data_IF_605194296525
#
_entry.id   IF_605194296525
#
_cell.length_a   1.000
_cell.length_b   1.000
_cell.length_c   1.000
_cell.angle_alpha   90.00
_cell.angle_beta   90.00
_cell.angle_gamma   90.00
#
_symmetry.space_group_name_H-M   'P 1'
#
loop_
_entity.id
_entity.type
_entity.pdbx_description
1 polymer ?
#
# COMPACT_ATOMS: atom_id res chain seq x y z
N UNK A 1 9.99 15.07 -9.18
CA UNK A 1 10.84 15.53 -9.99
C UNK A 1 12.33 14.81 -9.79
N UNK A 2 13.48 14.37 -11.10
CA UNK A 2 14.68 14.37 -10.71
C UNK A 2 15.69 15.37 -10.44
N UNK A 3 16.47 15.63 -9.24
CA UNK A 3 17.29 16.99 -9.16
C UNK A 3 18.59 16.69 -10.66
N UNK A 4 19.35 17.17 -10.44
CA UNK A 4 20.87 17.33 -11.13
C UNK A 4 21.31 16.44 -10.70
N UNK A 5 21.44 15.75 -9.90
CA UNK A 5 22.02 14.36 -9.26
C UNK A 5 22.02 13.32 -9.02
N UNK A 6 20.56 13.56 -9.84
CA UNK A 6 19.71 12.17 -10.32
C UNK A 6 18.91 11.59 -8.85
N UNK A 7 18.70 12.81 -8.07
CA UNK A 7 18.15 11.95 -6.73
C UNK A 7 16.54 12.44 -7.02
N UNK A 8 15.55 11.63 -6.60
CA UNK A 8 14.13 12.55 -6.55
C UNK A 8 13.55 13.32 -5.51
N UNK A 9 12.95 14.16 -5.95
CA UNK A 9 12.84 15.75 -5.02
C UNK A 9 11.22 15.61 -5.35
N UNK A 10 10.83 15.98 -4.37
CA UNK A 10 9.07 16.75 -4.29
C UNK A 10 8.99 18.10 -4.69
N UNK A 11 8.30 19.08 -5.20
CA UNK A 11 7.92 20.79 -5.11
C UNK A 11 6.77 20.56 -4.47
N UNK A 12 6.57 21.40 -3.58
CA UNK A 12 5.78 22.05 -3.18
C UNK A 12 5.46 23.51 -3.79
N UNK A 13 4.07 23.74 -4.46
CA UNK A 13 4.17 24.89 -4.87
C UNK A 13 2.36 25.18 -4.71
N UNK A 14 2.68 26.66 -4.50
CA UNK A 14 1.69 27.54 -3.79
C UNK A 14 0.20 27.57 -4.87
N UNK A 15 -0.68 26.83 -5.27
CA UNK A 15 -1.66 26.97 -6.06
C UNK A 15 -2.21 28.33 -6.34
N UNK A 16 -2.22 29.31 -5.91
CA UNK A 16 -2.39 31.13 -6.11
C UNK A 16 -1.45 31.32 -6.67
N UNK A 17 -0.88 31.22 -7.12
CA UNK A 17 0.71 32.39 -7.80
C UNK A 17 1.36 31.28 -8.38
N UNK A 18 1.45 29.88 -7.95
CA UNK A 18 2.42 29.39 -8.70
C UNK A 18 4.10 29.34 -8.11
N UNK A 19 4.39 29.84 -6.74
CA UNK A 19 5.30 29.90 -6.41
C UNK A 19 6.02 29.02 -5.96
N UNK A 20 7.06 28.21 -6.12
CA UNK A 20 7.57 26.79 -5.36
C UNK A 20 7.91 27.44 -3.92
N UNK A 21 7.17 26.74 -3.10
CA UNK A 21 7.26 27.13 -1.85
C UNK A 21 8.61 26.39 -1.61
N UNK A 22 8.73 25.18 -1.78
CA UNK A 22 9.96 24.51 -1.53
C UNK A 22 10.46 22.95 -2.00
N UNK A 23 11.44 23.01 -2.05
CA UNK A 23 12.11 21.89 -2.94
C UNK A 23 12.75 20.72 -1.72
N UNK A 24 12.20 19.90 -1.85
CA UNK A 24 13.12 18.87 -0.69
C UNK A 24 13.06 17.43 -1.90
N UNK A 25 14.63 16.86 -1.34
CA UNK A 25 15.08 15.61 -1.47
C UNK A 25 14.22 14.85 -0.86
N UNK A 26 13.40 13.60 -1.51
CA UNK A 26 12.78 12.23 -1.30
C UNK A 26 13.21 11.72 -0.28
N UNK A 27 14.59 11.25 -0.25
CA UNK A 27 15.26 10.81 0.89
C UNK A 27 15.63 11.89 1.99
N UNK A 28 15.68 12.95 2.17
CA UNK A 28 15.68 13.43 3.10
C UNK A 28 14.25 13.56 3.83
N UNK A 29 13.02 13.14 3.48
CA UNK A 29 11.47 13.72 4.56
C UNK A 29 11.43 12.28 5.27
N UNK A 30 11.11 12.71 6.54
CA UNK A 30 11.15 11.38 7.40
C UNK A 30 9.66 10.94 7.07
N UNK A 31 8.60 11.42 6.29
CA UNK A 31 7.38 10.69 5.39
C UNK A 31 8.07 9.15 5.06
N UNK A 32 8.88 10.07 3.92
CA UNK A 32 9.35 8.87 3.07
C UNK A 32 10.39 7.86 3.59
N UNK A 33 11.19 8.09 4.25
CA UNK A 33 11.48 7.17 5.05
C UNK A 33 10.94 6.28 6.04
N UNK A 34 9.40 6.69 6.69
CA UNK A 34 8.83 5.93 7.20
C UNK A 34 8.03 5.07 6.24
N UNK A 35 7.56 5.74 5.20
CA UNK A 35 7.29 4.58 4.44
C UNK A 35 7.77 3.76 3.44
N UNK A 36 9.14 4.37 3.07
CA UNK A 36 10.04 2.93 3.07
C UNK A 36 10.42 2.32 3.73
N UNK A 37 10.49 2.23 5.11
CA UNK A 37 10.63 1.52 6.42
C UNK A 37 9.28 0.50 6.17
N UNK A 38 8.35 1.09 6.37
CA UNK A 38 7.10 0.30 6.70
C UNK A 38 6.56 -0.84 5.29
N UNK A 39 6.60 -0.26 4.20
CA UNK A 39 6.61 -1.18 3.07
C UNK A 39 7.36 -2.22 2.55
N UNK A 40 8.88 -1.86 2.70
CA UNK A 40 9.60 -2.53 2.25
C UNK A 40 10.97 -2.72 2.96
N UNK A 41 11.20 -2.47 4.43
CA UNK A 41 12.42 -2.27 5.70
C UNK A 41 13.60 -1.83 4.92
N UNK A 42 13.62 -0.83 3.96
CA UNK A 42 15.17 -0.31 2.93
C UNK A 42 15.41 -1.85 2.19
N UNK A 43 15.16 -2.94 2.29
CA UNK A 43 15.80 -3.88 1.71
C UNK A 43 14.95 -4.15 0.51
N UNK A 44 14.29 -3.25 -0.21
CA UNK A 44 13.71 -3.80 -1.39
C UNK A 44 12.67 -5.34 -1.13
N UNK A 45 12.32 -5.85 -2.62
CA UNK A 45 11.62 -6.71 -2.49
C UNK A 45 11.22 -7.84 -1.30
N UNK A 46 12.73 -7.97 -0.87
CA UNK A 46 12.92 -9.43 0.52
C UNK A 46 11.99 -8.57 1.60
N UNK A 47 11.98 -7.37 1.66
CA UNK A 47 11.62 -6.24 3.16
C UNK A 47 9.91 -6.26 2.35
N UNK A 48 9.61 -6.35 1.24
CA UNK A 48 8.29 -6.46 0.83
C UNK A 48 7.49 -7.70 1.61
N UNK A 49 8.30 -8.87 1.07
CA UNK A 49 7.68 -10.14 1.39
C UNK A 49 7.97 -10.34 3.17
N UNK A 50 8.76 -9.51 3.51
CA UNK A 50 8.82 -9.83 5.07
C UNK A 50 7.31 -9.18 5.71
N UNK A 51 6.97 -7.72 5.26
CA UNK A 51 6.27 -6.90 5.63
C UNK A 51 4.93 -7.57 5.62
N UNK A 52 4.47 -8.26 3.94
CA UNK A 52 3.37 -9.12 3.93
C UNK A 52 3.52 -10.37 4.85
N UNK A 53 4.54 -11.25 4.94
CA UNK A 53 4.21 -12.09 6.16
C UNK A 53 3.58 -11.78 7.60
N UNK A 54 4.33 -10.64 8.16
CA UNK A 54 4.21 -9.95 9.41
C UNK A 54 2.68 -9.50 9.34
N UNK A 55 2.29 -9.16 8.12
CA UNK A 55 0.80 -8.66 7.98
C UNK A 55 -0.48 -9.63 8.25
N UNK A 56 0.25 -10.64 7.34
CA UNK A 56 -0.59 -11.93 7.37
C UNK A 56 -0.66 -12.52 8.92
N UNK A 57 0.03 -12.75 9.63
CA UNK A 57 0.53 -13.64 10.85
C UNK A 57 0.06 -12.63 11.93
N UNK A 58 0.10 -11.22 11.93
CA UNK A 58 -0.61 -10.09 12.95
C UNK A 58 -2.00 -10.28 12.89
N UNK A 59 -2.42 -11.10 11.63
CA UNK A 59 -4.31 -11.15 11.34
C UNK A 59 -4.28 -12.23 12.06
N UNK A 60 -3.70 -13.51 11.67
CA UNK A 60 -3.84 -14.27 12.86
C UNK A 60 -3.87 -14.66 14.13
N UNK A 61 -1.96 -14.38 14.46
CA UNK A 61 -2.36 -14.06 15.96
C UNK A 61 -3.28 -13.00 16.58
N UNK A 62 -3.52 -11.79 16.37
CA UNK A 62 -4.60 -11.03 16.84
C UNK A 62 -5.91 -11.77 17.08
N UNK A 63 -6.34 -12.79 15.80
CA UNK A 63 -7.86 -13.93 15.62
C UNK A 63 -7.38 -14.27 16.99
N UNK A 64 -5.94 -15.57 16.74
CA UNK A 64 -6.30 -16.40 17.43
C UNK A 64 -6.00 -16.08 19.29
N UNK A 65 -6.12 -14.70 19.70
CA UNK A 65 -5.90 -13.85 20.59
C UNK A 65 -7.12 -13.45 21.51
N UNK A 66 -7.84 -12.95 19.89
CA UNK A 66 -9.25 -12.94 19.98
C UNK A 66 -9.89 -14.05 20.76
N UNK A 67 -9.85 -15.13 20.20
CA UNK A 67 -10.63 -16.68 20.45
C UNK A 67 -10.42 -17.06 21.39
N UNK A 68 -9.13 -17.07 21.61
CA UNK A 68 -8.47 -17.62 23.08
C UNK A 68 -8.64 -16.44 24.02
N UNK A 69 -9.07 -15.34 24.10
CA UNK A 69 -9.38 -14.54 25.33
C UNK A 69 -11.09 -14.74 25.15
N UNK A 70 -11.85 -14.83 24.30
CA UNK A 70 -13.50 -15.36 24.50
C UNK A 70 -13.83 -16.72 25.01
N UNK A 71 -13.02 -17.98 24.60
CA UNK A 71 -13.35 -19.17 25.44
C UNK A 71 -12.99 -18.85 26.70
N UNK A 72 -11.49 -18.23 27.08
CA UNK A 72 -11.04 -19.09 28.32
C UNK A 72 -12.30 -17.89 29.24
N UNK A 73 -12.46 -16.63 29.17
CA UNK A 73 -13.29 -15.82 29.66
C UNK A 73 -12.78 -15.63 31.33
N UNK A 74 -11.68 -16.03 31.86
CA UNK A 74 -11.14 -16.32 33.27
C UNK A 74 -9.73 -17.55 32.93
N UNK A 75 -8.64 -16.74 33.48
CA UNK A 75 -7.88 -16.47 34.33
C UNK A 75 -6.17 -16.39 33.67
N UNK A 76 -5.51 -15.26 34.83
CA UNK A 76 -4.37 -14.50 34.09
C UNK A 76 -3.69 -14.27 33.12
N UNK A 77 -3.61 -14.70 31.63
CA UNK A 77 -3.92 -13.88 30.71
C UNK A 77 -4.61 -12.52 30.37
N UNK A 78 -5.55 -12.14 31.03
CA UNK A 78 -6.32 -11.26 31.07
C UNK A 78 -5.82 -10.31 31.96
N UNK A 79 -5.04 -10.43 33.49
CA UNK A 79 -3.87 -9.72 33.89
C UNK A 79 -2.73 -9.59 33.87
N UNK A 80 -2.21 -9.62 32.50
CA UNK A 80 -1.27 -9.43 31.85
C UNK A 80 -1.27 -8.30 31.09
N UNK A 81 -0.26 -7.34 30.55
CA UNK A 81 -0.26 -5.86 29.93
C UNK A 81 -0.32 -6.82 28.25
N UNK A 82 0.06 -7.75 28.40
CA UNK A 82 -0.32 -8.44 26.79
C UNK A 82 -1.31 -8.65 26.59
N UNK A 83 -2.50 -9.38 27.91
CA UNK A 83 -3.49 -9.68 27.28
C UNK A 83 -4.43 -8.05 27.17
N UNK A 84 -4.32 -7.09 28.00
CA UNK A 84 -4.94 -6.09 27.73
C UNK A 84 -4.51 -5.12 26.56
N UNK A 85 -3.45 -5.05 26.29
CA UNK A 85 -2.92 -4.23 24.91
C UNK A 85 -3.74 -4.77 23.81
N UNK A 86 -3.53 -6.79 23.78
CA UNK A 86 -4.16 -7.13 22.85
C UNK A 86 -5.97 -6.90 22.36
N UNK A 87 -6.53 -6.80 24.05
CA UNK A 87 -8.02 -6.72 23.55
C UNK A 87 -8.18 -5.20 23.63
N UNK A 88 -7.52 -4.48 24.00
CA UNK A 88 -8.02 -2.93 23.08
C UNK A 88 -7.44 -2.66 22.22
N UNK A 89 -6.34 -3.15 21.68
CA UNK A 89 -5.75 -3.02 19.98
C UNK A 89 -6.43 -3.69 19.14
N UNK A 90 -7.39 -4.57 19.61
CA UNK A 90 -7.51 -6.01 18.65
C UNK A 90 -8.29 -5.54 17.26
N UNK A 91 -9.15 -4.65 17.70
CA UNK A 91 -10.02 -3.91 16.19
C UNK A 91 -9.46 -3.09 15.11
N UNK A 92 -8.64 -1.81 15.67
CA UNK A 92 -7.63 -1.19 14.78
C UNK A 92 -6.71 -2.04 14.25
N UNK A 93 -6.28 -3.40 15.01
CA UNK A 93 -4.75 -3.79 14.38
C UNK A 93 -5.41 -5.02 13.43
N UNK A 94 -6.94 -5.65 13.83
CA UNK A 94 -7.07 -6.66 12.67
C UNK A 94 -7.77 -5.93 11.32
N UNK A 95 -8.44 -4.60 11.60
CA UNK A 95 -8.53 -3.83 10.73
C UNK A 95 -7.24 -2.78 10.00
N UNK A 96 -5.71 -2.80 10.44
CA UNK A 96 -4.95 -2.50 9.96
C UNK A 96 -4.38 -3.67 9.03
N UNK A 97 -4.41 -4.52 9.57
CA UNK A 97 -4.00 -6.32 9.01
C UNK A 97 -4.45 -6.46 8.10
N UNK A 98 -5.41 -6.39 8.45
CA UNK A 98 -6.64 -7.21 6.52
C UNK A 98 -6.85 -5.97 5.45
N UNK A 99 -6.78 -4.75 6.09
CA UNK A 99 -6.96 -3.70 5.04
C UNK A 99 -5.46 -3.44 4.33
N UNK A 100 -4.56 -3.58 4.68
CA UNK A 100 -3.12 -3.81 4.52
C UNK A 100 -3.05 -5.06 2.97
N UNK A 101 -4.01 -6.52 3.43
CA UNK A 101 -3.16 -7.52 2.37
C UNK A 101 -3.54 -6.61 0.91
N UNK A 102 -4.30 -6.37 0.25
CA UNK A 102 -4.96 -5.66 -1.12
C UNK A 102 -3.42 -5.13 -1.42
N UNK A 103 -2.41 -4.45 -0.71
CA UNK A 103 -1.61 -3.31 -0.95
C UNK A 103 0.03 -4.42 -0.77
N UNK A 104 -0.01 -5.77 -0.87
CA UNK A 104 1.18 -6.19 -0.45
C UNK A 104 1.57 -7.16 -2.14
N UNK A 105 2.83 -7.72 -2.16
CA UNK A 105 3.11 -7.87 -3.47
C UNK A 105 2.04 -9.39 -4.09
N UNK A 106 2.08 -10.23 -3.23
CA UNK A 106 1.55 -11.28 -3.50
C UNK A 106 -0.33 -10.85 -3.42
N UNK A 107 -0.80 -10.94 -2.07
CA UNK A 107 -2.08 -10.46 -2.03
C UNK A 107 -2.26 -9.61 -2.72
N UNK A 108 -2.21 -8.46 -3.22
CA UNK A 108 -2.40 -7.35 -4.15
C UNK A 108 -2.64 -7.72 -4.94
N UNK A 109 -1.75 -8.83 -5.58
CA UNK A 109 -1.87 -9.23 -7.17
C UNK A 109 -3.31 -10.52 -7.34
N UNK A 110 -3.42 -11.24 -6.74
CA UNK A 110 -4.30 -12.12 -5.91
C UNK A 110 -5.39 -10.95 -5.85
N UNK A 111 -5.66 -10.45 -5.08
CA UNK A 111 -6.99 -9.63 -5.18
C UNK A 111 -7.02 -8.77 -6.46
N UNK A 112 -6.17 -8.24 -6.72
CA UNK A 112 -6.59 -7.42 -8.47
C UNK A 112 -6.94 -8.44 -9.02
N UNK A 113 -6.88 -9.50 -9.30
CA UNK A 113 -6.76 -10.72 -10.39
C UNK A 113 -7.89 -10.66 -10.05
N UNK A 114 -8.56 -11.52 -8.63
CA UNK A 114 -9.97 -11.68 -8.22
C UNK A 114 -11.31 -10.27 -8.24
N UNK A 115 -10.51 -9.35 -8.39
CA UNK A 115 -11.35 -8.23 -8.48
C UNK A 115 -11.77 -8.11 -10.23
N UNK A 116 -10.65 -8.32 -10.90
CA UNK A 116 -10.81 -7.70 -12.64
C UNK A 116 -11.61 -9.12 -12.89
N UNK A 117 -11.54 -10.35 -12.87
CA UNK A 117 -12.43 -11.32 -12.41
C UNK A 117 -13.94 -11.17 -12.11
N UNK A 118 -14.03 -10.88 -11.28
CA UNK A 118 -15.09 -10.29 -10.68
C UNK A 118 -16.23 -8.81 -11.93
N UNK A 119 -15.40 -8.40 -12.21
CA UNK A 119 -15.88 -7.14 -12.63
C UNK A 119 -15.90 -7.19 -14.47
N UNK A 120 -15.86 -8.33 -14.98
CA UNK A 120 -15.70 -8.77 -16.01
C UNK A 120 -14.17 -8.37 -16.79
N UNK A 121 -13.25 -8.11 -16.36
CA UNK A 121 -12.05 -7.69 -16.66
C UNK A 121 -10.92 -9.00 -17.54
N UNK A 122 -10.41 -8.74 -18.39
CA UNK A 122 -9.74 -9.71 -18.59
C UNK A 122 -8.00 -9.32 -18.30
N UNK A 123 -7.63 -8.88 -17.79
CA UNK A 123 -6.60 -7.85 -17.17
C UNK A 123 -6.29 -7.34 -15.93
N UNK A 124 -5.34 -6.57 -15.23
CA UNK A 124 -4.95 -5.58 -14.54
C UNK A 124 -6.33 -4.50 -14.57
N UNK A 125 -6.71 -4.26 -13.39
CA UNK A 125 -8.17 -3.15 -13.49
C UNK A 125 -7.94 -2.14 -14.42
N UNK A 126 -8.85 -1.60 -15.42
CA UNK A 126 -8.78 -0.65 -16.52
C UNK A 126 -8.23 0.58 -15.25
N UNK A 127 -8.99 0.97 -14.21
CA UNK A 127 -8.74 1.78 -13.33
C UNK A 127 -7.39 2.58 -12.68
N UNK A 128 -6.47 1.56 -13.00
CA UNK A 128 -5.13 1.30 -12.20
C UNK A 128 -4.32 1.29 -13.36
N UNK A 129 -5.31 1.36 -15.07
CA UNK A 129 -3.82 1.43 -15.94
C UNK A 129 -3.01 3.05 -16.54
N UNK A 130 -2.14 2.68 -16.69
CA UNK A 130 -2.00 4.18 -17.39
C UNK A 130 -1.98 4.29 -18.60
N UNK A 131 -2.58 5.36 -19.66
CA UNK A 131 -3.21 5.56 -20.96
C UNK A 131 -1.52 6.13 -21.49
N UNK A 132 -1.76 5.58 -22.52
CA UNK A 132 -0.49 6.03 -23.30
C UNK A 132 -0.51 7.37 -23.98
N UNK A 133 0.23 8.14 -24.32
CA UNK A 133 0.19 9.27 -25.53
C UNK A 133 -0.30 9.22 -26.02
N UNK A 134 -0.96 9.82 -27.21
CA UNK A 134 -1.95 9.74 -28.38
C UNK A 134 -1.49 10.22 -29.02
N UNK A 135 -0.86 11.96 -29.15
CA UNK A 135 -0.12 13.04 -30.15
C UNK A 135 0.69 12.11 -30.76
N UNK A 136 1.29 11.09 -30.06
CA UNK A 136 2.70 10.97 -30.29
C UNK A 136 4.14 12.03 -30.48
N UNK A 137 3.78 13.43 -30.03
CA UNK A 137 4.78 14.55 -30.25
C UNK A 137 5.87 14.62 -28.82
N UNK A 138 6.53 14.86 -28.83
CA UNK A 138 7.85 15.03 -27.63
C UNK A 138 6.88 15.74 -26.86
N UNK A 139 7.28 16.10 -25.64
CA UNK A 139 6.70 16.74 -24.57
C UNK A 139 7.18 18.11 -24.34
N UNK A 140 6.01 18.34 -25.05
CA UNK A 140 5.85 20.50 -24.99
C UNK A 140 5.55 20.67 -23.37
N UNK A 141 4.77 19.71 -23.10
CA UNK A 141 4.16 20.70 -21.47
C UNK A 141 5.48 20.26 -20.70
N UNK A 142 5.31 21.30 -19.38
CA UNK A 142 6.43 21.27 -18.78
C UNK A 142 5.40 21.97 -17.04
N UNK A 143 5.65 22.15 -15.62
CA UNK A 143 4.67 21.58 -14.71
C UNK A 143 4.02 22.92 -14.56
N UNK A 144 4.89 24.36 -14.72
CA UNK A 144 3.61 24.84 -14.85
C UNK A 144 2.57 24.87 -15.53
N UNK A 145 2.63 24.60 -17.09
CA UNK A 145 1.66 24.49 -17.76
C UNK A 145 0.22 23.03 -17.25
N UNK A 146 1.29 21.86 -16.73
CA UNK A 146 0.44 21.06 -16.12
C UNK A 146 -0.35 21.54 -15.32
N UNK A 147 0.12 22.67 -14.20
CA UNK A 147 -0.75 22.94 -12.90
C UNK A 147 -1.56 23.85 -13.49
N UNK A 148 -1.71 24.77 -14.64
CA UNK A 148 -2.26 25.52 -15.19
C UNK A 148 -3.95 24.19 -15.47
N UNK A 149 -3.37 23.73 -16.02
CA UNK A 149 -3.94 22.55 -16.64
C UNK A 149 -5.30 22.30 -15.55
N UNK A 150 -4.21 21.54 -14.10
CA UNK A 150 -4.85 21.60 -13.23
C UNK A 150 -6.16 21.93 -12.56
N UNK A 151 -6.00 23.39 -12.60
CA UNK A 151 -6.58 24.36 -12.41
C UNK A 151 -7.72 24.59 -13.19
N UNK A 152 -7.48 24.93 -14.61
CA UNK A 152 -8.81 25.19 -15.49
C UNK A 152 -9.65 23.71 -15.73
N UNK A 153 -8.64 22.61 -15.43
CA UNK A 153 -9.62 20.87 -15.08
C UNK A 153 -10.68 21.36 -13.68
N UNK A 154 -10.39 21.80 -12.92
CA UNK A 154 -10.66 21.87 -11.46
C UNK A 154 -10.49 20.92 -10.40
N UNK A 155 -9.06 21.01 -10.44
CA UNK A 155 -8.82 19.36 -9.34
C UNK A 155 -8.58 20.82 -8.09
N UNK A 156 -9.28 20.00 -7.31
CA UNK A 156 -9.24 20.78 -5.77
C UNK A 156 -7.91 20.24 -5.28
N UNK A 157 -6.98 21.48 -4.69
CA UNK A 157 -5.94 20.83 -3.45
C UNK A 157 -6.28 19.97 -2.18
N UNK A 158 -5.01 19.42 -1.89
CA UNK A 158 -3.98 18.65 -2.36
C UNK A 158 -4.37 17.89 -3.89
N UNK A 159 -3.25 17.91 -5.02
CA UNK A 159 -3.14 17.07 -6.28
C UNK A 159 -1.51 16.72 -6.26
N UNK A 160 -1.41 15.89 -6.73
CA UNK A 160 0.15 15.66 -7.23
C UNK A 160 0.16 15.27 -8.56
N UNK A 161 1.62 16.11 -9.25
CA UNK A 161 1.54 16.26 -10.45
C UNK A 161 2.95 15.23 -10.79
N UNK A 162 2.36 14.65 -11.38
CA UNK A 162 3.96 13.10 -11.99
C UNK A 162 3.79 13.35 -13.52
N UNK A 163 5.01 14.59 -13.84
CA UNK A 163 5.58 13.78 -14.99
C UNK A 163 5.86 13.06 -15.72
N UNK A 164 5.73 12.65 -17.48
CA UNK A 164 5.63 11.50 -17.71
C UNK A 164 7.22 10.94 -17.71
N UNK A 165 7.26 9.73 -17.84
CA UNK A 165 8.99 8.80 -17.51
C UNK A 165 9.82 8.93 -19.14
N UNK A 166 8.88 8.93 -20.15
CA UNK A 166 9.34 8.60 -21.76
C UNK A 166 8.36 9.85 -22.42
N UNK A 167 9.32 10.14 -23.39
CA UNK A 167 9.15 10.96 -23.95
C UNK A 167 7.42 10.98 -24.62
N UNK A 168 7.03 10.10 -25.13
CA UNK A 168 5.47 9.65 -25.66
C UNK A 168 4.71 9.11 -24.49
N UNK A 169 4.92 9.57 -22.68
CA UNK A 169 4.23 9.08 -21.95
C UNK A 169 3.40 10.30 -21.50
N UNK A 170 2.29 10.00 -20.32
CA UNK A 170 0.94 11.00 -20.00
C UNK A 170 1.56 11.52 -18.47
N UNK A 171 1.22 13.06 -18.63
CA UNK A 171 1.30 13.56 -17.20
C UNK A 171 0.08 13.25 -16.41
N UNK A 172 0.21 12.72 -15.46
CA UNK A 172 -0.17 12.64 -14.49
C UNK A 172 -0.80 13.68 -13.27
N UNK A 173 -2.14 13.73 -13.04
CA UNK A 173 -2.47 14.94 -11.99
C UNK A 173 -3.25 13.72 -11.32
N UNK A 174 -3.30 13.77 -10.13
CA UNK A 174 -3.99 12.78 -9.43
C UNK A 174 -4.44 13.32 -7.95
N UNK A 175 -5.31 13.02 -7.19
CA UNK A 175 -5.79 13.64 -5.68
C UNK A 175 -4.88 12.21 -5.13
N UNK A 176 -4.00 12.72 -4.16
CA UNK A 176 -2.88 11.57 -3.24
C UNK A 176 -3.63 10.54 -2.72
N UNK A 177 -2.70 9.57 -2.46
CA UNK A 177 -3.89 7.96 -2.23
C UNK A 177 -3.60 8.33 -0.04
N UNK A 178 -4.97 7.89 -0.20
CA UNK A 178 -5.55 7.77 0.94
C UNK A 178 -6.21 8.80 1.65
N UNK A 179 -6.74 9.82 0.60
CA UNK A 179 -7.55 10.78 0.81
C UNK A 179 -9.15 9.91 0.52
N UNK A 180 -10.54 10.82 0.92
CA UNK A 180 -11.97 9.67 0.81
C UNK A 180 -11.60 9.37 -0.85
N UNK A 181 -12.01 8.17 -0.86
CA UNK A 181 -12.27 7.43 -2.23
C UNK A 181 -13.19 8.51 -3.17
N UNK A 182 -14.44 9.08 -2.41
CA UNK A 182 -15.38 9.58 -3.08
C UNK A 182 -14.88 11.20 -3.25
N UNK A 183 -13.88 11.86 -2.91
CA UNK A 183 -13.20 12.60 -3.41
C UNK A 183 -11.86 12.46 -4.23
N UNK A 184 -11.54 11.24 -4.70
CA UNK A 184 -10.80 10.79 -5.62
C UNK A 184 -11.01 11.55 -7.22
N UNK A 185 -9.62 11.70 -7.74
CA UNK A 185 -9.88 12.25 -9.30
C UNK A 185 -8.16 11.94 -9.84
N UNK A 186 -8.16 11.28 -10.79
CA UNK A 186 -6.75 10.89 -11.26
C UNK A 186 -7.51 11.80 -13.35
N UNK A 187 -6.48 12.66 -13.88
CA UNK A 187 -6.67 12.82 -14.82
C UNK A 187 -5.19 12.52 -15.39
N UNK A 188 -5.29 12.35 -16.97
CA UNK A 188 -4.08 11.85 -17.62
C UNK A 188 -4.19 12.84 -18.72
N UNK A 189 -2.99 13.98 -18.59
CA UNK A 189 -2.64 14.69 -19.73
C UNK A 189 -1.75 14.35 -20.79
N UNK A 190 -1.86 14.05 -22.36
CA UNK A 190 -0.82 14.29 -23.17
C UNK A 190 0.66 14.65 -22.69
N UNK A 191 1.65 14.55 -23.12
CA UNK A 191 2.74 14.99 -22.87
C UNK A 191 2.93 16.35 -24.02
N UNK A 192 2.73 15.89 -25.45
CA UNK A 192 2.42 16.55 -26.44
C UNK A 192 1.89 17.60 -26.96
N UNK A 193 0.92 17.96 -26.55
CA UNK A 193 -0.30 19.07 -26.87
C UNK A 193 -1.26 19.58 -25.69
N UNK A 194 -0.97 18.62 -24.09
CA UNK A 194 -1.58 19.09 -23.16
C UNK A 194 -2.87 18.48 -23.08
N UNK A 195 -3.53 17.90 -24.07
CA UNK A 195 -4.74 17.56 -23.93
C UNK A 195 -5.16 16.41 -22.83
N UNK A 196 -6.36 16.27 -23.16
CA UNK A 196 -6.79 15.26 -21.69
C UNK A 196 -7.01 14.19 -22.09
N UNK A 197 -6.40 13.11 -22.17
CA UNK A 197 -6.26 11.83 -22.63
C UNK A 197 -7.16 10.92 -21.95
N UNK A 198 -7.06 10.97 -20.61
CA UNK A 198 -7.89 9.99 -19.52
C UNK A 198 -8.47 10.77 -18.13
N UNK A 199 -9.79 10.46 -18.13
CA UNK A 199 -10.56 10.78 -16.61
C UNK A 199 -10.78 9.72 -15.83
N UNK A 200 -10.48 9.50 -14.66
CA UNK A 200 -10.84 8.47 -13.95
C UNK A 200 -11.35 9.22 -12.39
N UNK A 201 -12.62 9.32 -11.93
CA UNK A 201 -13.55 9.70 -10.89
C UNK A 201 -13.84 8.25 -9.85
N UNK A 202 -14.01 8.15 -9.05
CA UNK A 202 -14.99 7.22 -8.00
C UNK A 202 -15.64 6.57 -8.55
N UNK A 203 -16.73 7.09 -9.42
CA UNK A 203 -17.87 6.57 -10.89
C UNK A 203 -17.08 5.23 -11.82
N UNK A 204 -15.62 5.48 -11.85
CA UNK A 204 -15.08 4.67 -12.74
C UNK A 204 -14.83 3.45 -12.13
N UNK A 205 -14.50 3.65 -10.77
CA UNK A 205 -14.27 2.50 -9.57
C UNK A 205 -15.03 1.61 -9.88
N UNK A 206 -14.41 -0.25 -10.46
CA UNK A 206 -15.53 -1.51 -10.20
C UNK A 206 -15.56 -1.37 -8.97
N UNK A 207 -17.18 -2.45 -9.03
CA UNK A 207 -17.58 -2.54 -8.17
C UNK A 207 -17.25 -3.30 -6.41
N UNK A 208 -16.44 -3.96 -7.10
CA UNK A 208 -15.28 -4.41 -5.93
C UNK A 208 -13.62 -3.84 -5.50
N UNK A 209 -13.46 -2.44 -5.98
CA UNK A 209 -12.32 -2.13 -6.01
C UNK A 209 -12.49 -0.84 -4.89
N UNK A 210 -13.77 -0.43 -4.83
CA UNK A 210 -14.21 0.46 -4.11
C UNK A 210 -14.51 -0.05 -2.44
N UNK A 211 -14.82 -0.91 -2.23
CA UNK A 211 -14.09 -0.89 -0.60
C UNK A 211 -12.88 -1.04 -0.10
N UNK A 212 -12.31 -1.50 -1.55
CA UNK A 212 -10.31 -1.09 -0.96
C UNK A 212 -10.14 0.12 -0.94
N UNK A 213 -10.29 0.86 -1.72
CA UNK A 213 -9.76 2.44 -1.88
C UNK A 213 -10.35 3.24 -0.20
N UNK A 214 -11.62 2.66 0.16
CA UNK A 214 -12.31 3.14 1.55
C UNK A 214 -11.47 2.53 3.03
N UNK A 215 -11.21 1.40 2.60
CA UNK A 215 -10.51 0.63 3.29
C UNK A 215 -8.77 1.50 3.85
N UNK A 216 -8.12 1.30 2.73
CA UNK A 216 -6.78 2.36 2.69
C UNK A 216 -6.84 3.83 2.95
N UNK A 217 -8.40 4.40 2.91
CA UNK A 217 -7.98 5.84 3.66
C UNK A 217 -8.08 5.86 4.30
N UNK A 218 -9.42 4.51 5.53
CA UNK A 218 -9.33 4.77 6.89
C UNK A 218 -7.82 3.89 7.41
N UNK A 219 -7.18 3.21 6.55
CA UNK A 219 -5.96 2.76 7.45
C UNK A 219 -4.84 3.64 7.18
N UNK A 220 -4.89 4.62 6.58
CA UNK A 220 -3.79 5.85 6.35
C UNK A 220 -4.54 6.70 7.73
N UNK A 221 -5.41 6.86 8.37
CA UNK A 221 -6.08 8.01 9.35
C UNK A 221 -6.69 8.87 8.76
N UNK A 222 -7.04 9.00 7.55
CA UNK A 222 -7.20 10.29 6.15
C UNK A 222 -8.67 10.52 6.35
N UNK A 223 -9.55 9.27 6.50
CA UNK A 223 -11.19 9.51 6.02
C UNK A 223 -11.86 10.04 7.39
N UNK A 224 -11.81 9.95 8.54
CA UNK A 224 -12.62 10.15 10.18
C UNK A 224 -12.09 11.29 10.83
N UNK A 225 -11.08 11.81 9.82
CA UNK A 225 -10.40 13.20 10.81
C UNK A 225 -9.24 12.31 11.35
N UNK A 226 -9.10 13.63 12.86
CA UNK A 226 -8.05 12.57 13.67
C UNK A 226 -8.96 11.43 14.46
N UNK A 227 -9.86 11.32 14.85
CA UNK A 227 -10.38 9.96 15.03
C UNK A 227 -10.32 8.76 14.54
N UNK A 228 -9.69 9.06 13.26
CA UNK A 228 -9.27 7.83 12.44
C UNK A 228 -7.32 7.79 12.50
N UNK A 229 -7.14 8.76 12.97
CA UNK A 229 -5.73 9.16 12.90
C UNK A 229 -4.83 7.92 14.06
N UNK A 230 -6.25 8.84 15.45
CA UNK A 230 -6.00 8.40 16.59
C UNK A 230 -6.06 6.75 16.77
N UNK A 231 -7.02 6.36 16.07
CA UNK A 231 -7.29 4.94 16.08
C UNK A 231 -6.15 4.03 15.14
N UNK A 232 -5.70 4.55 14.07
CA UNK A 232 -4.58 3.95 13.62
C UNK A 232 -3.37 4.18 14.60
N UNK A 233 -3.15 5.12 15.31
CA UNK A 233 -1.83 4.90 15.91
C UNK A 233 -1.75 4.08 17.15
N UNK A 234 -3.14 4.02 17.83
CA UNK A 234 -3.49 2.86 18.69
C UNK A 234 -3.02 1.81 18.06
N UNK A 235 -3.25 1.13 16.80
CA UNK A 235 -3.15 0.19 16.26
C UNK A 235 -1.41 -0.14 16.31
N UNK A 236 -1.16 0.78 15.47
CA UNK A 236 0.15 0.88 15.53
C UNK A 236 1.17 0.53 17.10
N UNK A 237 0.79 0.85 17.56
CA UNK A 237 1.45 1.49 19.54
C UNK A 237 1.05 -0.01 19.64
N UNK A 238 -0.42 -0.75 19.75
CA UNK A 238 -0.23 -2.25 20.01
C UNK A 238 0.05 -2.99 19.50
N UNK A 239 0.43 -2.98 18.41
CA UNK A 239 1.50 -3.89 17.60
C UNK A 239 3.25 -4.07 18.02
N UNK A 240 3.16 -3.07 18.10
CA UNK A 240 4.58 -2.52 18.74
C UNK A 240 4.93 -3.26 20.34
N UNK A 241 3.82 -3.20 20.89
CA UNK A 241 3.80 -3.35 22.21
C UNK A 241 3.45 -5.03 22.69
N UNK A 242 2.32 -5.60 21.72
CA UNK A 242 2.73 -6.68 21.73
C UNK A 242 3.56 -7.79 21.40
N UNK A 243 4.10 -7.27 20.47
CA UNK A 243 5.41 -7.65 19.67
C UNK A 243 6.30 -7.61 21.17
N UNK A 244 7.08 -6.65 21.53
CA UNK A 244 7.88 -6.73 22.93
C UNK A 244 6.85 -7.71 23.65
N UNK A 245 5.82 -7.45 24.23
CA UNK A 245 5.32 -7.97 25.94
C UNK A 245 5.39 -9.81 25.37
N UNK A 246 4.44 -10.12 23.79
CA UNK A 246 5.02 -11.23 23.43
C UNK A 246 6.46 -11.96 23.45
N UNK A 247 7.23 -11.07 22.94
CA UNK A 247 8.67 -12.31 23.15
C UNK A 247 9.16 -12.33 24.65
N UNK A 248 8.98 -11.35 25.38
CA UNK A 248 9.60 -11.20 26.89
C UNK A 248 8.48 -12.90 27.27
N UNK A 249 7.14 -12.69 27.07
CA UNK A 249 6.61 -13.66 27.40
C UNK A 249 6.96 -14.97 27.30
N UNK A 250 7.48 -15.23 25.67
CA UNK A 250 7.84 -15.89 25.22
C UNK A 250 9.36 -16.77 25.27
N UNK A 251 10.27 -15.38 26.07
CA UNK A 251 11.72 -15.51 26.82
C UNK A 251 11.72 -16.22 28.14
N UNK A 252 10.37 -15.75 28.91
CA UNK A 252 10.29 -15.90 30.16
C UNK A 252 9.66 -17.85 30.75
N UNK A 253 8.75 -17.90 29.43
CA UNK A 253 8.20 -19.67 29.44
C UNK A 253 8.78 -20.55 29.37
N UNK A 254 9.83 -20.16 28.23
CA UNK A 254 10.75 -20.99 27.43
C UNK A 254 9.92 -21.43 26.30
N UNK A 255 9.95 -21.93 25.17
CA UNK A 255 9.06 -22.52 24.29
C UNK A 255 8.27 -23.93 24.88
N UNK A 256 8.66 -24.28 26.27
CA UNK A 256 8.05 -25.16 26.71
C UNK A 256 6.74 -25.74 27.14
N UNK A 257 6.37 -24.04 27.02
CA UNK A 257 4.31 -24.16 27.39
C UNK A 257 4.09 -24.81 26.19
N UNK A 258 4.36 -25.48 25.37
CA UNK A 258 3.70 -26.90 24.67
C UNK A 258 3.19 -28.00 25.02
N UNK A 259 3.63 -27.89 26.49
CA UNK A 259 3.99 -28.89 27.08
C UNK A 259 1.95 -28.74 28.00
N UNK A 260 1.09 -28.34 27.45
CA UNK A 260 -0.38 -28.73 27.76
C UNK A 260 -1.02 -29.85 27.28
N UNK A 261 -1.24 -31.00 28.01
CA UNK A 261 -2.02 -31.84 27.55
C UNK A 261 -3.81 -31.30 27.19
N UNK A 262 -3.71 -30.39 26.41
CA UNK A 262 -5.19 -30.06 26.23
C UNK A 262 -5.53 -31.16 24.95
N UNK A 263 -6.91 -31.02 24.66
CA UNK A 263 -7.19 -31.81 22.91
C UNK A 263 -6.09 -31.24 22.09
N UNK A 264 -5.91 -32.16 21.18
CA UNK A 264 -5.17 -31.80 19.76
C UNK A 264 -6.21 -30.45 18.82
N UNK A 265 -5.09 -29.56 18.87
CA UNK A 265 -5.68 -28.12 18.04
C UNK A 265 -6.84 -29.30 16.71
N UNK A 266 -8.09 -28.64 17.03
CA UNK A 266 -8.85 -28.88 15.86
C UNK A 266 -8.74 -28.61 14.48
N UNK A 267 -8.57 -30.42 14.01
CA UNK A 267 -7.90 -30.39 12.56
C UNK A 267 -8.29 -29.21 11.59
N UNK A 268 -9.59 -28.37 11.29
CA UNK A 268 -9.92 -27.35 11.16
C UNK A 268 -8.63 -25.94 10.96
N UNK A 269 -7.89 -26.20 12.58
CA UNK A 269 -7.17 -24.37 12.96
C UNK A 269 -5.67 -25.32 12.53
N UNK A 270 -5.43 -26.88 12.30
CA UNK A 270 -4.18 -26.90 11.48
C UNK A 270 -4.33 -27.03 10.17
N UNK A 271 -5.45 -27.34 9.28
CA UNK A 271 -5.34 -27.06 8.04
C UNK A 271 -5.66 -25.36 7.61
N UNK A 272 -6.14 -24.77 8.41
CA UNK A 272 -6.10 -23.51 8.35
C UNK A 272 -4.37 -22.99 8.21
N UNK A 273 -3.74 -23.75 9.01
CA UNK A 273 -2.11 -23.21 9.19
C UNK A 273 -1.88 -23.41 8.03
N UNK A 274 -1.62 -25.21 7.50
CA UNK A 274 -1.08 -25.49 6.35
C UNK A 274 -1.88 -24.98 5.10
N UNK A 275 -3.18 -24.27 4.68
CA UNK A 275 -3.57 -23.77 3.83
C UNK A 275 -2.86 -22.32 3.73
N UNK A 276 -2.46 -21.76 5.00
CA UNK A 276 -1.91 -20.16 4.93
C UNK A 276 -0.31 -20.43 5.03
N UNK A 277 0.21 -21.32 5.43
CA UNK A 277 1.63 -21.66 5.07
C UNK A 277 1.81 -21.71 3.47
N UNK A 278 1.27 -22.74 2.58
CA UNK A 278 1.61 -22.95 1.36
C UNK A 278 0.98 -21.12 0.48
N UNK A 279 0.13 -20.73 0.90
CA UNK A 279 0.01 -19.24 0.48
C UNK A 279 0.86 -18.46 0.70
N UNK A 280 1.81 -18.35 1.81
CA UNK A 280 2.85 -17.75 2.09
C UNK A 280 4.13 -18.23 0.98
N UNK A 281 4.15 -18.94 0.66
CA UNK A 281 5.36 -19.91 0.01
C UNK A 281 5.57 -20.28 -1.37
N UNK A 282 4.03 -20.30 -1.63
CA UNK A 282 3.50 -20.42 -3.28
C UNK A 282 3.87 -18.91 -3.98
N UNK A 283 3.97 -18.00 -3.72
CA UNK A 283 4.59 -16.88 -4.27
C UNK A 283 6.59 -17.19 -4.39
N UNK A 284 7.09 -17.32 -3.75
CA UNK A 284 8.23 -17.95 -3.45
C UNK A 284 8.76 -18.50 -4.38
N UNK A 285 7.90 -19.61 -4.34
CA UNK A 285 8.12 -20.80 -6.02
C UNK A 285 7.64 -20.14 -7.29
N UNK A 286 6.94 -19.44 -7.43
CA UNK A 286 6.31 -18.85 -8.54
C UNK A 286 7.51 -17.88 -8.94
N UNK A 287 7.53 -17.19 -8.41
CA UNK A 287 8.79 -15.75 -8.48
C UNK A 287 9.88 -16.18 -9.17
N UNK A 288 10.71 -17.56 -8.37
CA UNK A 288 11.34 -18.52 -9.04
C UNK A 288 11.23 -19.20 -10.24
N UNK A 289 10.01 -19.38 -10.57
CA UNK A 289 9.83 -20.71 -11.31
C UNK A 289 8.97 -19.59 -12.73
N UNK A 290 8.44 -18.44 -12.71
CA UNK A 290 8.37 -17.30 -13.74
C UNK A 290 9.40 -16.60 -14.17
N UNK A 291 10.48 -17.01 -14.78
CA UNK A 291 11.40 -15.90 -15.58
C UNK A 291 10.54 -14.61 -15.99
N UNK A 292 11.00 -13.51 -15.36
CA UNK A 292 10.19 -11.97 -15.89
C UNK A 292 10.53 -12.17 -17.83
N UNK A 293 9.50 -12.38 -18.66
CA UNK A 293 9.45 -11.98 -19.93
C UNK A 293 10.18 -10.34 -19.67
N UNK A 294 11.37 -10.13 -19.92
CA UNK A 294 12.11 -9.09 -20.33
C UNK A 294 10.81 -8.47 -21.34
N UNK A 295 9.97 -7.52 -21.01
CA UNK A 295 9.03 -6.93 -22.16
C UNK A 295 9.83 -6.27 -23.00
N UNK A 296 9.56 -6.46 -24.32
CA UNK A 296 10.70 -5.71 -24.81
C UNK A 296 11.12 -4.36 -25.46
N UNK A 297 11.77 -4.37 -24.27
CA UNK A 297 12.45 -2.71 -24.35
C UNK A 297 13.40 -2.87 -25.51
N UNK A 298 12.95 -1.52 -26.56
CA UNK A 298 13.78 -1.30 -27.47
C UNK A 298 15.17 -0.91 -27.17
N UNK A 299 15.92 -2.16 -27.53
CA UNK A 299 17.15 -1.93 -27.87
C UNK A 299 17.92 -1.03 -28.12
N UNK A 300 18.56 -0.09 -26.98
CA UNK A 300 19.06 1.13 -26.96
C UNK A 300 20.28 0.93 -28.14
N UNK A 301 19.96 1.74 -29.23
CA UNK A 301 21.61 1.45 -30.05
C UNK A 301 22.54 2.15 -28.96
N UNK A 302 23.84 1.56 -29.28
CA UNK A 302 25.09 1.49 -28.67
C UNK A 302 25.39 3.38 -28.42
N UNK A 303 25.83 3.36 -27.41
CA UNK A 303 26.43 5.06 -27.66
C UNK A 303 27.77 5.29 -28.36
N UNK A 304 27.94 5.68 -28.84
CA UNK A 304 29.54 6.10 -30.03
C UNK A 304 29.62 7.27 -28.98
N UNK A 305 31.03 7.24 -28.77
CA UNK A 305 31.13 8.23 -27.90
C UNK A 305 31.41 9.70 -28.89
N UNK A 306 30.93 10.67 -28.43
CA UNK A 306 31.87 12.52 -28.51
C UNK A 306 31.15 13.29 -27.43
#
# INVERSE_FOLDING_TARGET
MKRADGTAASAFVDPGNGAVVAVVADAERLTDWAIRIHRNLLIGTTGRLIAEFAAGWGLLLALSGLIWWWRTRRTLILASWHGWIGLAGAAPLLFLTLSALPWTEVWGAIHSRVVAALDGQNATPSWMHRPKSVSGLPSSMDYPGALLRAQALGLSPPFSIRAPSTANGTWRLSTPMGHPPETTRTVWLDAGDGRLVDERTPADRGRFAAPAAFGVSIHMGRYFGEVNRLLCALGCVAAVLLAITGSWLAARSGFAAIRHGGQPAPWWGVALVLVLLPLSAIPLVIDRLWPRRKSDSPTEPPTDRS
#
